data_IF_092977682149
#
_entry.id   IF_092977682149
#
_cell.length_a   1.000
_cell.length_b   1.000
_cell.length_c   1.000
_cell.angle_alpha   90.00
_cell.angle_beta   90.00
_cell.angle_gamma   90.00
#
_symmetry.space_group_name_H-M   'P 1'
#
loop_
_entity.id
_entity.type
_entity.pdbx_description
1 polymer ?
#
# COMPACT_ATOMS: atom_id res chain seq x y z
N UNK A 1 -44.29 -17.13 -10.57
CA UNK A 1 -43.63 -16.75 -9.02
C UNK A 1 -42.30 -17.46 -9.32
N UNK A 2 -41.34 -17.08 -9.18
CA UNK A 2 -39.77 -17.60 -9.23
C UNK A 2 -38.79 -16.53 -10.12
N UNK A 3 -38.69 -15.11 -10.21
CA UNK A 3 -37.71 -14.92 -10.20
C UNK A 3 -37.31 -13.59 -9.75
N UNK A 4 -36.47 -14.18 -8.39
CA UNK A 4 -35.97 -12.69 -7.68
C UNK A 4 -34.27 -13.86 -6.85
N UNK A 5 -33.71 -14.46 -7.87
CA UNK A 5 -32.40 -14.58 -7.60
C UNK A 5 -31.13 -13.81 -8.07
N UNK A 6 -31.21 -13.30 -8.76
CA UNK A 6 -30.14 -13.35 -9.89
C UNK A 6 -29.51 -12.12 -9.76
N UNK A 7 -29.69 -11.01 -9.22
CA UNK A 7 -29.51 -9.12 -9.31
C UNK A 7 -29.01 -8.82 -7.82
N UNK A 8 -27.92 -10.12 -6.92
CA UNK A 8 -27.09 -9.26 -6.20
C UNK A 8 -25.58 -10.01 -6.35
N UNK A 9 -25.80 -10.18 -7.48
CA UNK A 9 -23.71 -10.07 -7.69
C UNK A 9 -23.87 -8.75 -8.30
N UNK A 10 -24.00 -7.44 -7.95
CA UNK A 10 -23.34 -6.57 -8.20
C UNK A 10 -22.07 -6.27 -6.69
N UNK A 11 -20.77 -6.46 -7.58
CA UNK A 11 -19.85 -5.75 -7.36
C UNK A 11 -19.08 -5.52 -5.93
N UNK A 12 -18.65 -7.03 -5.69
CA UNK A 12 -17.64 -7.12 -4.37
C UNK A 12 -16.80 -6.51 -5.24
N UNK A 13 -16.14 -5.54 -4.81
CA UNK A 13 -14.66 -4.95 -5.13
C UNK A 13 -14.00 -5.79 -4.03
N UNK A 14 -12.87 -6.50 -5.26
CA UNK A 14 -12.15 -7.52 -4.86
C UNK A 14 -11.08 -7.11 -4.12
N UNK A 15 -10.79 -6.90 -3.33
CA UNK A 15 -9.81 -6.46 -2.46
C UNK A 15 -8.45 -6.45 -2.92
N UNK A 16 -7.44 -5.31 -3.53
CA UNK A 16 -6.53 -5.24 -4.33
C UNK A 16 -5.38 -6.73 -4.38
N UNK A 17 -5.60 -7.22 -2.68
CA UNK A 17 -4.37 -8.39 -2.85
C UNK A 17 -5.41 -9.53 -3.62
N UNK A 18 -6.79 -9.39 -3.58
CA UNK A 18 -6.88 -10.78 -4.51
C UNK A 18 -7.29 -10.56 -5.84
N UNK A 19 -7.24 -9.29 -6.06
CA UNK A 19 -6.78 -8.46 -7.80
C UNK A 19 -5.01 -9.04 -8.02
N UNK A 20 -4.21 -9.24 -7.48
CA UNK A 20 -3.15 -9.61 -7.40
C UNK A 20 -3.05 -11.07 -7.92
N UNK A 21 -3.77 -11.64 -7.15
CA UNK A 21 -4.05 -12.85 -7.07
C UNK A 21 -4.82 -13.57 -8.53
N UNK A 22 -6.07 -12.32 -8.69
CA UNK A 22 -6.52 -13.01 -9.70
C UNK A 22 -5.67 -12.72 -10.87
N UNK A 23 -4.42 -12.02 -11.01
CA UNK A 23 -4.06 -11.58 -12.62
C UNK A 23 -2.97 -12.50 -12.59
N UNK A 24 -2.41 -13.25 -11.68
CA UNK A 24 -1.46 -14.35 -11.50
C UNK A 24 -2.52 -15.09 -12.12
N UNK A 25 -3.78 -15.71 -11.58
CA UNK A 25 -4.77 -16.86 -12.49
C UNK A 25 -5.35 -16.49 -13.50
N UNK A 26 -5.00 -15.77 -14.34
CA UNK A 26 -5.41 -14.93 -15.39
C UNK A 26 -4.46 -15.45 -16.27
N UNK A 27 -3.16 -15.64 -15.86
CA UNK A 27 -1.72 -16.00 -16.41
C UNK A 27 -1.47 -14.25 -17.42
N UNK A 28 -1.36 -13.55 -16.34
CA UNK A 28 -1.07 -12.16 -16.75
C UNK A 28 0.88 -12.48 -16.88
N UNK A 29 1.18 -12.09 -18.02
CA UNK A 29 3.10 -12.83 -17.81
C UNK A 29 4.06 -12.33 -17.20
N UNK A 30 3.25 -10.50 -17.21
CA UNK A 30 4.28 -9.41 -16.33
C UNK A 30 3.21 -8.91 -15.80
N UNK A 31 3.43 -8.14 -14.35
CA UNK A 31 2.45 -7.51 -13.75
C UNK A 31 3.36 -6.87 -12.78
N UNK A 32 3.74 -5.12 -13.19
CA UNK A 32 4.13 -4.42 -12.32
C UNK A 32 3.19 -3.50 -11.47
N UNK A 33 3.64 -3.80 -9.86
CA UNK A 33 3.03 -3.31 -8.97
C UNK A 33 3.58 -2.26 -8.44
N UNK A 34 3.13 -1.19 -8.08
CA UNK A 34 3.49 0.05 -7.72
C UNK A 34 3.03 0.23 -6.35
N UNK A 35 4.55 0.41 -5.58
CA UNK A 35 4.21 0.45 -4.18
C UNK A 35 5.57 0.47 -3.60
N UNK A 36 5.14 0.82 -2.21
CA UNK A 36 6.51 1.03 -1.16
C UNK A 36 6.65 0.20 -0.56
N UNK A 37 5.64 -1.11 -0.39
CA UNK A 37 5.24 -2.40 0.47
C UNK A 37 6.02 -3.10 -0.09
N UNK A 38 6.90 -3.27 -0.57
CA UNK A 38 7.51 -4.25 -1.18
C UNK A 38 7.83 -5.53 -0.06
N UNK A 39 7.64 -5.57 0.77
CA UNK A 39 8.23 -7.10 1.92
C UNK A 39 6.52 -7.33 2.03
N UNK A 40 5.68 -6.23 2.09
CA UNK A 40 4.33 -6.76 2.36
C UNK A 40 3.41 -7.73 1.12
N UNK A 41 4.06 -6.62 -0.16
CA UNK A 41 3.78 -8.02 -1.67
C UNK A 41 4.60 -9.35 -2.00
N UNK A 42 5.73 -9.51 -0.92
CA UNK A 42 6.23 -10.73 -1.07
C UNK A 42 5.83 -11.23 -0.01
N UNK A 43 5.14 -10.80 1.24
CA UNK A 43 4.98 -12.31 1.95
C UNK A 43 3.59 -12.67 1.04
N UNK A 44 2.64 -11.73 0.66
CA UNK A 44 1.59 -12.07 -0.23
C UNK A 44 1.57 -13.31 -0.76
N UNK A 45 2.59 -13.20 -1.63
CA UNK A 45 3.26 -14.04 -2.93
C UNK A 45 3.75 -15.29 -2.50
N UNK A 46 4.52 -15.02 -1.87
CA UNK A 46 4.57 -16.39 -0.57
C UNK A 46 3.98 -17.24 -0.19
N UNK A 47 2.66 -16.32 0.36
CA UNK A 47 1.26 -17.73 0.79
C UNK A 47 0.60 -17.96 -0.04
N UNK A 48 0.33 -17.16 -1.09
CA UNK A 48 -0.20 -17.27 -2.71
C UNK A 48 0.49 -18.62 -3.06
N UNK A 49 1.86 -18.82 -3.12
CA UNK A 49 2.61 -19.19 -3.97
C UNK A 49 2.71 -21.06 -3.00
N UNK A 50 2.75 -20.56 -1.91
CA UNK A 50 2.69 -22.09 -0.87
C UNK A 50 1.18 -22.83 -1.11
N UNK A 51 -0.12 -21.86 -1.28
CA UNK A 51 -1.45 -22.30 -1.26
C UNK A 51 -1.65 -23.44 -2.88
N UNK A 52 -1.04 -22.72 -3.90
CA UNK A 52 -0.41 -23.21 -5.16
C UNK A 52 0.39 -23.98 -5.76
N UNK A 53 1.01 -24.34 -4.95
CA UNK A 53 1.93 -25.25 -4.97
C UNK A 53 2.87 -24.90 -5.93
N UNK A 54 3.23 -23.34 -6.01
CA UNK A 54 4.40 -22.68 -6.92
C UNK A 54 5.28 -22.17 -5.88
N UNK A 55 6.66 -22.43 -7.10
CA UNK A 55 7.53 -22.12 -6.57
C UNK A 55 7.99 -20.35 -6.23
N UNK A 56 8.13 -19.91 -5.26
CA UNK A 56 8.73 -18.33 -5.74
C UNK A 56 10.09 -17.81 -5.54
N UNK A 57 10.46 -16.72 -6.92
CA UNK A 57 11.44 -16.68 -6.69
C UNK A 57 12.16 -15.05 -6.71
N UNK A 58 12.97 -14.84 -5.44
CA UNK A 58 12.84 -13.15 -5.36
C UNK A 58 14.23 -12.82 -6.50
N UNK A 59 14.37 -11.52 -6.98
CA UNK A 59 15.69 -10.94 -7.66
C UNK A 59 15.37 -9.38 -7.40
N UNK A 60 17.05 -9.10 -7.06
CA UNK A 60 17.29 -7.68 -6.74
C UNK A 60 18.52 -7.60 -7.30
N UNK A 61 18.93 -6.51 -7.76
CA UNK A 61 20.84 -6.45 -8.43
C UNK A 61 21.66 -6.30 -7.49
N UNK A 62 21.53 -6.81 -6.06
CA UNK A 62 22.38 -6.88 -4.83
C UNK A 62 22.36 -8.30 -4.29
N UNK A 63 21.16 -9.36 -4.83
CA UNK A 63 21.12 -10.65 -4.58
C UNK A 63 21.49 -11.76 -5.64
N UNK A 64 20.66 -11.77 -6.60
CA UNK A 64 21.21 -11.91 -7.60
C UNK A 64 19.69 -12.66 -7.90
N UNK A 65 18.95 -13.65 -8.49
CA UNK A 65 17.99 -14.58 -8.59
C UNK A 65 17.85 -15.74 -7.00
N UNK A 66 17.03 -15.67 -6.70
CA UNK A 66 17.21 -16.76 -5.57
C UNK A 66 16.08 -17.32 -5.15
N UNK A 67 15.78 -18.60 -4.54
CA UNK A 67 14.31 -18.82 -4.27
C UNK A 67 13.91 -18.58 -2.69
N UNK A 68 12.86 -18.01 -2.59
CA UNK A 68 12.02 -17.61 -1.70
C UNK A 68 11.66 -18.65 -0.71
N UNK A 69 12.72 -19.08 0.58
CA UNK A 69 12.75 -19.98 1.38
C UNK A 69 12.40 -19.44 2.44
N UNK A 70 11.93 -20.34 3.47
CA UNK A 70 10.71 -19.95 4.87
C UNK A 70 12.30 -19.73 5.68
N UNK A 71 12.11 -18.54 6.35
CA UNK A 71 13.24 -18.10 7.25
C UNK A 71 14.26 -18.28 7.15
N UNK A 72 15.13 -18.70 6.63
CA UNK A 72 16.39 -18.74 6.34
C UNK A 72 17.21 -17.63 5.62
N UNK A 73 18.41 -17.10 5.87
CA UNK A 73 19.31 -15.82 5.27
C UNK A 73 19.37 -16.78 4.01
N UNK A 74 19.30 -15.72 2.90
CA UNK A 74 19.04 -16.40 1.18
C UNK A 74 20.73 -16.21 0.70
N UNK A 75 21.27 -17.60 1.02
CA UNK A 75 22.38 -17.88 0.14
C UNK A 75 23.19 -17.14 -0.81
N UNK A 76 23.51 -16.13 -0.78
CA UNK A 76 24.38 -15.75 -2.15
C UNK A 76 24.80 -16.31 -3.14
N UNK A 77 24.01 -16.41 -3.75
CA UNK A 77 24.10 -16.40 -4.78
C UNK A 77 24.53 -15.97 -6.24
N UNK A 78 25.23 -15.28 -6.16
CA UNK A 78 26.08 -14.02 -6.88
C UNK A 78 25.80 -14.91 -8.66
N UNK A 79 24.98 -15.71 -9.12
CA UNK A 79 25.43 -15.97 -10.35
C UNK A 79 24.17 -15.58 -11.62
N UNK A 80 23.39 -14.91 -10.98
CA UNK A 80 22.07 -14.50 -11.67
C UNK A 80 22.20 -12.60 -11.04
N UNK A 81 23.13 -11.85 -10.61
CA UNK A 81 22.30 -10.29 -10.44
C UNK A 81 21.81 -9.48 -11.83
N UNK A 82 22.88 -10.23 -12.74
CA UNK A 82 22.49 -9.00 -14.24
C UNK A 82 21.59 -9.32 -14.71
N UNK A 83 20.49 -8.07 -15.18
CA UNK A 83 18.94 -8.02 -15.30
C UNK A 83 18.64 -9.21 -16.79
N UNK A 84 19.62 -8.85 -17.93
CA UNK A 84 19.38 -10.07 -18.62
C UNK A 84 19.08 -12.22 -18.33
N UNK A 85 20.58 -11.58 -18.05
CA UNK A 85 20.67 -13.18 -17.42
C UNK A 85 19.71 -13.93 -15.99
N UNK A 86 18.96 -12.80 -15.56
CA UNK A 86 17.99 -13.36 -14.52
C UNK A 86 16.78 -13.52 -15.54
N UNK A 87 16.45 -12.80 -16.63
CA UNK A 87 15.26 -12.97 -17.53
C UNK A 87 15.63 -14.33 -18.36
N UNK A 88 16.80 -14.90 -18.73
CA UNK A 88 16.89 -16.05 -19.91
C UNK A 88 16.42 -17.07 -18.47
N UNK A 89 17.04 -17.17 -16.99
CA UNK A 89 16.59 -18.10 -15.89
C UNK A 89 15.08 -18.16 -16.09
N UNK A 90 14.47 -17.21 -15.81
CA UNK A 90 13.13 -17.20 -15.64
C UNK A 90 12.33 -18.05 -16.94
N UNK A 91 12.75 -17.39 -18.22
CA UNK A 91 12.36 -18.77 -19.50
C UNK A 91 13.02 -20.04 -19.51
N UNK A 92 14.20 -20.08 -19.27
CA UNK A 92 14.98 -21.64 -19.22
C UNK A 92 14.03 -22.66 -18.26
N UNK A 93 13.06 -21.98 -16.78
CA UNK A 93 13.20 -22.76 -15.60
C UNK A 93 11.26 -23.27 -16.14
N UNK A 94 11.15 -24.53 -16.22
CA UNK A 94 9.98 -25.64 -16.82
C UNK A 94 8.93 -25.45 -15.51
N UNK A 95 9.26 -25.13 -14.69
CA UNK A 95 8.30 -25.57 -13.56
C UNK A 95 7.32 -24.03 -13.11
N UNK A 96 5.83 -24.36 -12.58
CA UNK A 96 5.08 -23.53 -12.50
C UNK A 96 5.79 -22.51 -11.15
N UNK A 97 5.81 -20.96 -11.43
CA UNK A 97 6.65 -20.54 -10.56
C UNK A 97 5.99 -19.26 -10.61
N UNK A 98 6.70 -17.97 -9.61
CA UNK A 98 6.05 -16.87 -9.70
C UNK A 98 7.53 -15.96 -9.08
N UNK A 99 8.00 -15.13 -10.43
CA UNK A 99 9.22 -14.78 -9.98
C UNK A 99 8.72 -12.78 -9.42
N UNK A 100 9.45 -12.73 -8.37
CA UNK A 100 9.55 -11.47 -7.66
C UNK A 100 10.54 -10.40 -7.98
N UNK A 101 10.66 -9.55 -9.22
CA UNK A 101 11.90 -8.62 -9.38
C UNK A 101 11.61 -8.03 -8.82
N UNK A 102 12.45 -6.92 -7.52
CA UNK A 102 12.81 -5.76 -6.67
C UNK A 102 13.26 -4.57 -7.46
N UNK A 103 12.50 -3.27 -7.39
CA UNK A 103 13.51 -2.05 -8.06
C UNK A 103 13.35 -2.45 -9.69
N UNK A 104 13.61 -3.06 -10.28
CA UNK A 104 13.27 -3.52 -11.78
C UNK A 104 13.47 -2.22 -12.90
N UNK A 105 12.64 -1.34 -12.21
CA UNK A 105 12.48 -0.52 -12.89
C UNK A 105 13.84 0.97 -13.27
N UNK A 106 14.45 0.53 -13.07
CA UNK A 106 15.38 1.71 -13.15
C UNK A 106 16.03 0.74 -14.34
N UNK A 107 15.84 -0.40 -15.12
CA UNK A 107 16.44 -1.13 -16.15
C UNK A 107 15.17 -0.96 -17.27
N UNK A 108 14.21 -0.30 -17.31
CA UNK A 108 13.06 -0.41 -17.79
C UNK A 108 13.13 1.43 -18.44
N UNK A 109 13.37 2.19 -17.42
CA UNK A 109 13.31 3.55 -17.87
C UNK A 109 13.12 4.05 -19.22
N UNK A 110 12.75 5.02 -20.11
CA UNK A 110 12.96 5.45 -21.55
C UNK A 110 13.99 6.26 -21.11
N UNK A 111 14.83 6.16 -22.22
CA UNK A 111 15.89 6.91 -22.58
C UNK A 111 17.46 6.69 -21.78
N UNK A 112 17.32 5.98 -20.94
CA UNK A 112 18.26 5.03 -19.84
C UNK A 112 18.28 3.65 -20.21
N UNK A 113 17.09 3.28 -20.13
CA UNK A 113 17.32 1.92 -20.49
C UNK A 113 18.19 1.39 -21.41
N UNK A 114 19.15 -0.19 -20.86
CA UNK A 114 19.23 -1.22 -21.59
C UNK A 114 18.70 -1.54 -22.65
N UNK A 115 18.84 -1.44 -24.13
CA UNK A 115 17.81 -1.66 -25.18
C UNK A 115 17.37 -3.65 -25.56
N UNK A 116 18.30 -3.75 -24.65
CA UNK A 116 18.27 -5.58 -24.55
C UNK A 116 17.35 -5.90 -23.38
N UNK A 117 17.41 -5.34 -22.39
CA UNK A 117 16.37 -5.26 -21.11
C UNK A 117 14.98 -5.24 -21.84
N UNK A 118 14.97 -4.08 -22.27
CA UNK A 118 12.82 -4.02 -23.11
C UNK A 118 12.47 -5.19 -24.02
N UNK A 119 13.76 -5.47 -24.70
CA UNK A 119 13.55 -6.15 -25.87
C UNK A 119 13.41 -7.59 -25.44
N UNK A 120 14.10 -8.51 -24.14
CA UNK A 120 14.06 -9.28 -23.52
C UNK A 120 12.59 -9.19 -22.19
N UNK A 121 12.23 -8.34 -22.01
CA UNK A 121 11.07 -8.63 -21.35
C UNK A 121 9.79 -8.69 -22.08
N UNK A 122 10.06 -8.10 -23.59
CA UNK A 122 9.20 -8.51 -24.05
C UNK A 122 9.03 -10.10 -25.05
N UNK A 123 10.06 -10.51 -25.11
CA UNK A 123 10.45 -11.91 -25.54
C UNK A 123 9.43 -12.93 -24.32
N UNK A 124 10.39 -12.19 -23.02
CA UNK A 124 9.52 -12.87 -21.92
C UNK A 124 7.98 -13.13 -21.75
N UNK A 125 7.55 -12.17 -22.10
CA UNK A 125 6.27 -11.59 -21.90
C UNK A 125 5.26 -12.95 -22.73
N UNK A 126 5.90 -13.16 -24.13
CA UNK A 126 5.27 -13.86 -25.03
C UNK A 126 5.60 -15.68 -24.78
N UNK A 127 6.86 -15.75 -23.76
CA UNK A 127 6.70 -17.38 -23.59
C UNK A 127 6.22 -17.55 -22.14
N UNK A 128 5.96 -16.27 -21.76
CA UNK A 128 4.73 -16.23 -20.41
C UNK A 128 3.58 -16.98 -20.91
N UNK A 129 2.80 -16.28 -21.60
CA UNK A 129 1.92 -16.65 -21.84
C UNK A 129 1.11 -17.42 -22.04
N UNK A 130 1.68 -18.49 -22.57
CA UNK A 130 1.44 -19.92 -22.26
C UNK A 130 2.24 -21.06 -21.67
N UNK A 131 2.05 -20.32 -20.49
CA UNK A 131 3.08 -21.08 -19.02
C UNK A 131 2.28 -20.33 -17.91
N UNK A 132 2.39 -21.31 -16.79
CA UNK A 132 2.19 -21.31 -15.60
C UNK A 132 3.22 -20.58 -14.79
N UNK A 133 4.15 -19.86 -15.19
CA UNK A 133 5.30 -18.31 -14.91
C UNK A 133 4.64 -17.17 -15.14
N UNK A 134 4.67 -16.31 -14.20
CA UNK A 134 4.24 -14.82 -13.63
C UNK A 134 5.49 -14.07 -13.03
N UNK A 135 5.82 -12.89 -13.72
CA UNK A 135 6.89 -12.37 -14.09
C UNK A 135 6.46 -10.84 -12.80
N UNK A 136 6.54 -10.59 -11.71
CA UNK A 136 5.78 -9.50 -10.94
C UNK A 136 6.55 -8.25 -10.60
N UNK A 137 7.23 -7.26 -10.95
CA UNK A 137 8.13 -6.37 -10.60
C UNK A 137 7.12 -5.58 -9.98
N UNK A 138 8.24 -5.53 -8.27
CA UNK A 138 7.62 -4.02 -7.59
C UNK A 138 8.45 -2.54 -7.77
N UNK A 139 8.15 -1.91 -7.39
CA UNK A 139 8.87 -0.50 -7.20
C UNK A 139 7.93 0.65 -6.92
N UNK A 140 8.86 1.77 -6.36
CA UNK A 140 7.55 2.83 -5.65
C UNK A 140 7.58 3.64 -6.94
N UNK A 141 7.80 3.50 -8.25
CA UNK A 141 7.59 4.44 -9.00
C UNK A 141 7.15 3.62 -10.22
N UNK A 142 6.03 4.19 -10.87
CA UNK A 142 5.79 3.46 -12.14
C UNK A 142 6.51 4.55 -13.23
N UNK A 143 7.81 3.49 -13.40
CA UNK A 143 8.62 3.82 -15.21
C UNK A 143 8.79 2.75 -16.02
N UNK A 144 8.41 3.08 -16.89
CA UNK A 144 8.34 1.74 -18.34
C UNK A 144 8.74 2.54 -19.62
N UNK A 145 9.13 1.60 -20.28
CA UNK A 145 9.34 2.32 -21.97
C UNK A 145 8.49 2.30 -22.44
N UNK A 146 7.60 3.00 -23.54
CA UNK A 146 6.13 2.71 -24.09
C UNK A 146 6.37 1.66 -24.92
N UNK A 147 7.27 0.78 -25.04
CA UNK A 147 7.49 -0.23 -25.86
C UNK A 147 6.59 -1.66 -25.08
N UNK A 148 7.19 -1.53 -23.67
CA UNK A 148 6.25 -2.22 -22.93
C UNK A 148 4.37 -2.22 -22.64
N UNK A 149 4.09 -0.97 -22.69
CA UNK A 149 2.75 -1.10 -22.40
C UNK A 149 1.30 -1.81 -22.60
N UNK A 150 1.74 -2.76 -23.75
CA UNK A 150 0.67 -3.79 -24.01
C UNK A 150 0.92 -5.20 -23.25
N UNK A 151 2.44 -5.22 -22.77
CA UNK A 151 2.64 -6.42 -22.32
C UNK A 151 3.08 -6.75 -21.26
N UNK A 152 2.74 -5.23 -20.25
CA UNK A 152 2.98 -5.46 -18.57
C UNK A 152 1.66 -4.85 -18.43
N UNK A 153 1.03 -5.47 -17.27
CA UNK A 153 -0.04 -4.66 -15.94
C UNK A 153 0.00 -4.54 -15.08
N UNK A 154 -0.15 -3.21 -15.07
CA UNK A 154 0.37 -1.92 -14.08
C UNK A 154 -1.06 -2.28 -13.17
N UNK A 155 -0.85 -2.70 -12.06
CA UNK A 155 -1.48 -2.75 -10.34
C UNK A 155 -0.94 -1.76 -9.49
N UNK A 156 -1.79 -0.58 -9.23
CA UNK A 156 -1.26 0.42 -7.99
C UNK A 156 -1.51 -0.66 -6.28
N UNK A 157 -0.65 -0.74 -5.99
CA UNK A 157 -0.87 -1.57 -4.75
C UNK A 157 -1.49 -0.52 -2.97
N UNK A 158 -2.23 -0.66 -2.84
CA UNK A 158 -2.62 0.41 -1.63
C UNK A 158 -1.62 0.26 -0.37
N UNK A 159 -1.14 1.39 0.24
CA UNK A 159 -1.28 1.79 2.01
C UNK A 159 -2.07 0.92 2.40
N UNK A 160 -1.81 0.07 3.79
CA UNK A 160 -2.43 -0.72 4.66
C UNK A 160 -3.63 0.32 5.31
N UNK A 161 -4.53 -1.17 5.54
CA UNK A 161 -5.81 -0.58 6.04
C UNK A 161 -5.86 -0.61 7.54
N UNK A 162 -7.06 0.03 8.33
CA UNK A 162 -7.33 -0.50 9.27
C UNK A 162 -7.07 -1.94 10.03
N UNK A 163 -8.07 -2.73 9.25
CA UNK A 163 -7.41 -4.19 9.91
C UNK A 163 -5.72 -4.43 10.09
N UNK A 164 -5.06 -4.23 9.06
CA UNK A 164 -3.72 -4.21 8.98
C UNK A 164 -2.83 -3.68 10.04
N UNK A 165 -3.00 -2.41 10.00
CA UNK A 165 -3.00 -1.74 11.41
C UNK A 165 -3.20 -2.08 12.65
N UNK A 166 -4.47 -2.63 12.99
CA UNK A 166 -5.30 -3.51 14.24
C UNK A 166 -4.06 -4.80 14.45
N UNK A 167 -3.64 -5.45 13.33
CA UNK A 167 -3.02 -6.80 13.50
C UNK A 167 -1.28 -6.54 14.31
N UNK A 168 -0.62 -5.48 13.47
CA UNK A 168 0.54 -4.58 13.56
C UNK A 168 0.57 -4.48 15.17
N UNK A 169 -0.33 -3.28 15.15
CA UNK A 169 -0.41 -3.19 16.68
C UNK A 169 -0.99 -4.28 17.67
N UNK A 170 -1.48 -5.39 17.28
CA UNK A 170 -1.90 -6.52 18.39
C UNK A 170 -0.77 -6.92 18.19
N UNK A 171 0.25 -7.22 17.41
CA UNK A 171 1.49 -8.28 17.12
C UNK A 171 2.68 -7.17 18.45
N UNK A 172 2.34 -5.97 18.14
CA UNK A 172 3.73 -5.21 18.93
C UNK A 172 3.20 -5.17 20.28
N UNK A 173 1.98 -5.20 20.74
CA UNK A 173 1.45 -5.14 22.11
C UNK A 173 1.33 -6.59 22.73
N UNK A 174 1.77 -7.92 22.06
CA UNK A 174 2.16 -9.12 22.39
C UNK A 174 3.55 -9.59 22.40
N UNK A 175 4.96 -8.84 21.97
CA UNK A 175 5.82 -8.81 21.44
C UNK A 175 6.43 -8.21 22.78
N UNK A 176 5.53 -7.22 22.99
CA UNK A 176 6.48 -6.13 24.12
C UNK A 176 5.80 -6.85 25.64
N UNK A 177 4.95 -7.05 25.37
CA UNK A 177 3.85 -7.82 26.43
C UNK A 177 4.77 -8.75 27.75
N UNK A 178 5.93 -9.23 27.12
CA UNK A 178 6.55 -10.34 27.67
C UNK A 178 7.61 -9.11 28.34
N UNK A 179 7.94 -8.21 28.05
CA UNK A 179 8.96 -7.26 28.92
C UNK A 179 8.59 -6.36 30.53
N UNK A 180 9.33 -6.83 30.99
CA UNK A 180 8.90 -6.08 32.61
C UNK A 180 9.32 -4.43 32.58
N UNK A 181 9.32 -4.21 31.75
CA UNK A 181 10.10 -2.41 31.71
C UNK A 181 9.02 -1.74 31.24
N UNK A 182 7.74 -2.46 30.07
CA UNK A 182 6.82 -1.54 29.24
C UNK A 182 5.36 -1.78 29.74
N UNK A 183 4.71 -0.59 29.82
CA UNK A 183 3.51 -0.78 30.26
C UNK A 183 2.36 -0.50 29.20
N UNK A 184 1.23 -1.00 28.38
CA UNK A 184 0.40 -1.40 27.68
C UNK A 184 -0.66 -0.58 28.12
N UNK A 185 -1.51 0.13 28.47
CA UNK A 185 -2.45 1.09 28.90
C UNK A 185 -2.93 1.68 27.92
N UNK A 186 -3.93 0.69 27.02
CA UNK A 186 -4.90 0.92 25.43
C UNK A 186 -6.51 0.69 25.63
N UNK A 187 -7.21 1.37 25.98
CA UNK A 187 -8.36 1.30 26.07
C UNK A 187 -8.94 0.42 24.71
N UNK A 188 -10.09 -0.27 24.36
CA UNK A 188 -10.51 -0.81 22.60
C UNK A 188 -10.51 0.65 21.78
N UNK A 189 -10.81 1.90 22.51
CA UNK A 189 -11.22 3.17 21.59
C UNK A 189 -9.79 3.76 21.38
N UNK A 190 -8.60 3.85 22.02
CA UNK A 190 -7.62 4.41 21.75
C UNK A 190 -6.87 3.86 20.94
N UNK A 191 -6.88 2.38 21.35
CA UNK A 191 -6.65 1.18 20.02
C UNK A 191 -7.07 2.23 18.73
N UNK A 192 -7.93 2.48 18.37
CA UNK A 192 -9.09 2.86 16.95
C UNK A 192 -8.15 3.87 16.54
N UNK A 193 -8.07 5.09 17.40
CA UNK A 193 -7.76 6.22 17.57
C UNK A 193 -6.19 5.83 17.01
N UNK A 194 -5.14 5.69 17.96
CA UNK A 194 -4.18 4.91 16.96
C UNK A 194 -4.01 4.63 15.89
N UNK A 195 -4.48 3.38 15.50
CA UNK A 195 -4.70 3.03 14.09
C UNK A 195 -5.08 3.96 13.17
N UNK A 196 -6.50 4.67 13.48
CA UNK A 196 -6.49 5.90 12.66
C UNK A 196 -5.58 6.93 12.06
N UNK A 197 -4.69 7.57 13.23
CA UNK A 197 -3.55 7.93 13.27
C UNK A 197 -2.63 7.49 12.32
N UNK A 198 -2.56 6.36 12.01
CA UNK A 198 -1.37 5.73 11.50
C UNK A 198 -1.72 5.24 9.98
N UNK A 199 -2.81 5.45 9.32
CA UNK A 199 -3.23 5.36 8.16
C UNK A 199 -2.98 6.62 7.20
N UNK A 200 -2.30 6.07 5.86
CA UNK A 200 -1.38 6.45 4.76
C UNK A 200 -0.06 6.48 5.25
N UNK A 201 0.48 5.96 5.89
CA UNK A 201 1.32 5.18 6.92
C UNK A 201 1.75 3.74 6.00
N UNK A 202 3.11 3.23 5.61
CA UNK A 202 3.83 1.90 5.20
C UNK A 202 3.52 1.27 6.36
N UNK A 203 3.57 -0.04 6.40
CA UNK A 203 3.41 -0.95 7.68
C UNK A 203 4.89 -0.59 8.75
N UNK A 204 5.62 -0.97 7.60
CA UNK A 204 7.43 -0.20 8.58
C UNK A 204 7.34 1.36 8.96
N UNK A 205 7.02 1.96 8.24
CA UNK A 205 7.03 3.25 8.79
C UNK A 205 5.86 3.17 10.45
N UNK A 206 4.54 2.78 9.96
CA UNK A 206 3.73 2.13 11.48
C UNK A 206 4.49 1.84 12.63
N UNK A 207 5.49 0.63 12.22
CA UNK A 207 6.33 -0.23 13.25
C UNK A 207 6.85 0.59 13.36
N UNK A 208 8.13 1.22 13.09
CA UNK A 208 9.17 2.37 13.90
C UNK A 208 8.37 3.25 14.77
N UNK A 209 7.30 4.24 13.83
CA UNK A 209 6.64 5.11 14.73
C UNK A 209 6.30 4.47 16.16
N UNK A 210 5.43 3.32 16.16
CA UNK A 210 5.06 2.49 17.28
C UNK A 210 5.91 2.20 17.98
N UNK A 211 7.41 2.24 17.28
CA UNK A 211 8.41 1.07 18.47
C UNK A 211 9.44 2.43 19.24
N UNK A 212 9.17 3.74 18.36
CA UNK A 212 9.89 4.76 18.80
C UNK A 212 9.04 5.48 19.95
N UNK A 213 7.63 5.25 20.18
CA UNK A 213 6.59 5.86 21.48
C UNK A 213 7.08 5.16 22.40
N UNK A 214 7.02 4.00 22.31
CA UNK A 214 7.18 2.60 23.48
C UNK A 214 8.46 2.67 24.12
N UNK A 215 9.56 3.53 23.18
CA UNK A 215 10.61 3.43 23.55
C UNK A 215 11.31 4.58 24.11
N UNK A 216 10.50 5.59 24.14
CA UNK A 216 10.47 7.12 24.29
C UNK A 216 10.24 7.05 25.69
N UNK A 217 9.09 6.77 25.73
CA UNK A 217 8.94 6.65 27.71
C UNK A 217 8.39 5.33 28.21
N UNK A 218 8.64 4.28 27.50
CA UNK A 218 8.40 2.79 28.18
C UNK A 218 6.97 2.00 28.11
N UNK A 219 5.77 3.77 28.02
CA UNK A 219 4.47 3.13 27.51
C UNK A 219 3.91 3.17 26.35
N UNK A 220 2.85 2.73 26.22
CA UNK A 220 1.85 2.95 25.14
C UNK A 220 0.05 3.25 25.80
N UNK A 221 0.32 4.20 25.22
CA UNK A 221 -1.09 4.94 25.72
C UNK A 221 -1.84 5.85 24.83
N UNK A 222 -2.89 6.70 25.30
CA UNK A 222 -3.77 7.77 24.63
C UNK A 222 -2.61 8.74 24.02
N UNK A 223 -1.70 9.39 24.23
CA UNK A 223 -1.59 10.33 24.15
C UNK A 223 -0.29 10.21 23.04
N UNK A 224 -0.06 8.64 22.81
CA UNK A 224 0.85 8.35 21.88
C UNK A 224 0.40 8.86 20.75
N UNK A 225 -1.29 9.37 20.27
CA UNK A 225 -1.70 9.57 19.01
C UNK A 225 -1.22 10.75 18.85
N UNK A 226 -1.13 11.99 19.54
CA UNK A 226 -0.08 13.14 19.14
C UNK A 226 1.28 12.83 18.44
N UNK A 227 1.88 11.85 18.92
CA UNK A 227 3.51 11.64 18.57
C UNK A 227 3.48 10.67 17.47
N UNK A 228 2.30 9.71 17.40
CA UNK A 228 2.06 9.52 15.62
C UNK A 228 1.83 9.75 14.49
N UNK A 229 0.82 11.50 14.63
CA UNK A 229 0.44 12.18 14.11
C UNK A 229 1.68 12.98 14.01
N UNK A 230 2.29 13.50 14.75
CA UNK A 230 3.42 14.31 14.26
C UNK A 230 4.68 13.76 13.51
N UNK A 231 5.05 12.03 13.67
CA UNK A 231 6.10 11.23 12.94
C UNK A 231 5.85 10.96 11.35
N UNK A 232 3.87 11.29 11.58
CA UNK A 232 3.46 10.87 10.08
C UNK A 232 3.47 12.40 9.56
N UNK A 233 3.60 13.44 9.89
CA UNK A 233 3.44 15.04 9.17
C UNK A 233 5.19 15.27 8.56
N UNK A 234 6.07 14.21 9.62
CA UNK A 234 7.50 14.69 9.11
C UNK A 234 7.65 13.50 8.06
N UNK A 235 6.88 12.35 8.13
CA UNK A 235 7.29 11.60 6.70
C UNK A 235 6.60 12.11 5.71
N UNK A 236 5.03 12.67 5.78
CA UNK A 236 4.26 13.32 4.43
C UNK A 236 5.80 14.60 3.64
N UNK A 237 6.15 15.54 5.07
CA UNK A 237 7.46 16.22 4.51
C UNK A 237 8.30 15.84 4.09
N UNK A 238 9.02 15.05 3.83
CA UNK A 238 9.81 14.37 3.04
C UNK A 238 9.74 13.80 2.10
N UNK A 239 8.63 13.78 1.21
CA UNK A 239 8.31 13.98 -0.05
C UNK A 239 8.37 14.75 -1.00
N UNK A 240 8.17 16.05 -0.16
CA UNK A 240 8.45 17.07 -0.77
C UNK A 240 7.17 17.92 -1.57
N UNK A 241 6.00 17.11 -1.73
CA UNK A 241 5.31 17.49 -2.59
C UNK A 241 4.01 17.78 -2.17
N UNK A 242 3.96 17.31 -0.60
CA UNK A 242 3.09 17.67 0.18
C UNK A 242 3.36 18.39 1.43
N UNK A 243 2.86 19.73 1.76
CA UNK A 243 3.41 20.44 2.61
C UNK A 243 1.72 20.09 3.93
N UNK A 244 2.47 19.75 5.35
CA UNK A 244 1.59 19.69 6.12
C UNK A 244 0.87 21.28 6.91
N UNK A 245 -0.03 21.68 6.81
CA UNK A 245 -0.74 22.93 7.42
C UNK A 245 -1.48 22.69 8.69
N UNK A 246 -0.97 22.42 10.15
CA UNK A 246 -1.85 22.86 11.23
C UNK A 246 -2.78 24.07 11.12
N UNK A 247 -4.24 23.56 11.24
CA UNK A 247 -5.06 24.80 11.10
C UNK A 247 -5.87 24.91 12.64
N UNK A 248 -5.07 26.10 12.91
CA UNK A 248 -5.69 26.54 14.23
C UNK A 248 -7.50 27.34 13.40
N UNK A 249 -7.40 27.59 12.45
CA UNK A 249 -9.03 28.07 12.35
C UNK A 249 -9.91 26.81 12.13
N UNK A 250 -11.01 26.64 12.75
CA UNK A 250 -12.42 26.21 13.03
C UNK A 250 -13.32 26.89 12.37
N UNK A 251 -14.22 25.69 12.54
CA UNK A 251 -15.35 25.64 11.60
C UNK A 251 -16.39 27.00 12.17
N UNK A 252 -16.47 27.20 13.11
CA UNK A 252 -16.76 28.27 13.83
C UNK A 252 -16.12 29.97 13.74
N UNK A 253 -14.78 29.75 13.10
CA UNK A 253 -13.84 31.09 13.02
C UNK A 253 -14.51 31.44 11.33
N UNK A 254 -15.41 30.45 10.42
CA UNK A 254 -16.08 30.99 8.87
C UNK A 254 -17.16 31.78 9.17
N UNK A 255 -17.62 32.89 9.20
CA UNK A 255 -18.40 33.68 8.86
C UNK A 255 -19.25 33.38 8.20
N UNK A 256 -20.71 33.29 8.39
CA UNK A 256 -21.64 32.74 7.18
C UNK A 256 -21.74 31.12 6.63
N UNK A 257 -22.49 30.95 5.48
CA UNK A 257 -22.14 29.76 4.87
C UNK A 257 -22.63 28.53 5.83
N UNK A 258 -23.93 28.62 6.49
CA UNK A 258 -24.70 28.25 6.99
C UNK A 258 -25.04 26.93 6.37
N UNK A 259 -25.33 27.21 5.05
CA UNK A 259 -25.38 25.75 4.14
C UNK A 259 -24.72 25.07 4.08
N UNK A 260 -23.44 25.42 3.88
CA UNK A 260 -22.23 24.83 4.38
C UNK A 260 -21.80 24.14 5.42
N UNK A 261 -21.90 24.77 6.30
CA UNK A 261 -21.77 23.92 7.29
C UNK A 261 -22.52 22.88 7.58
N UNK A 262 -23.92 23.55 7.90
CA UNK A 262 -24.76 21.88 8.02
C UNK A 262 -24.39 20.78 7.09
N UNK A 263 -23.69 20.66 5.38
CA UNK A 263 -23.87 20.13 4.78
C UNK A 263 -22.77 19.55 5.34
N UNK A 264 -21.59 19.94 5.59
CA UNK A 264 -20.17 19.49 6.24
C UNK A 264 -20.10 18.88 7.05
N UNK A 265 -21.44 18.91 8.30
CA UNK A 265 -21.15 18.23 9.13
C UNK A 265 -22.36 17.19 9.35
N UNK A 266 -23.20 16.79 8.25
CA UNK A 266 -23.87 15.72 7.31
C UNK A 266 -23.16 15.04 6.97
N UNK A 267 -21.99 15.49 6.69
CA UNK A 267 -21.26 14.21 5.56
C UNK A 267 -20.17 14.27 6.59
N UNK A 268 -19.49 14.34 7.54
CA UNK A 268 -18.87 13.93 8.38
C UNK A 268 -19.15 12.87 8.96
N UNK A 269 -20.26 12.75 9.19
CA UNK A 269 -20.91 11.48 9.66
C UNK A 269 -20.93 10.04 9.05
N UNK A 270 -20.21 9.88 7.47
CA UNK A 270 -19.99 9.06 6.92
C UNK A 270 -18.93 8.51 6.57
N UNK A 271 -17.64 9.59 7.65
CA UNK A 271 -16.49 8.83 8.26
C UNK A 271 -16.65 7.87 9.25
N UNK A 272 -17.56 7.62 9.68
CA UNK A 272 -18.51 6.32 10.81
C UNK A 272 -18.17 5.44 11.07
N UNK A 273 -17.93 4.61 11.36
CA UNK A 273 -17.69 2.79 11.21
C UNK A 273 -19.35 2.12 10.79
N UNK A 274 -20.26 3.15 11.73
CA UNK A 274 -21.84 2.95 11.23
C UNK A 274 -21.76 3.32 9.34
N UNK A 275 -21.45 4.33 9.29
CA UNK A 275 -21.36 4.29 7.76
C UNK A 275 -21.06 3.58 6.91
N UNK A 276 -20.02 3.20 7.15
CA UNK A 276 -19.50 1.84 6.65
C UNK A 276 -19.74 0.99 6.50
N UNK A 277 -20.18 0.30 7.41
CA UNK A 277 -21.29 -1.24 7.45
C UNK A 277 -22.30 -0.85 6.73
N UNK A 278 -22.98 0.40 6.50
CA UNK A 278 -24.23 0.76 5.89
C UNK A 278 -24.09 0.28 4.28
N UNK A 279 -22.59 0.42 3.92
CA UNK A 279 -21.92 0.54 2.58
C UNK A 279 -22.11 1.96 2.39
N UNK A 280 -21.58 2.96 2.89
CA UNK A 280 -21.82 4.36 2.20
C UNK A 280 -19.85 4.78 2.35
N UNK A 281 -19.92 5.33 1.49
CA UNK A 281 -18.10 5.29 0.77
C UNK A 281 -18.17 6.93 1.67
N UNK A 282 -16.94 6.96 1.96
CA UNK A 282 -16.28 8.51 2.68
C UNK A 282 -16.52 9.47 1.33
N UNK A 283 -16.81 10.46 1.76
CA UNK A 283 -16.37 11.71 1.33
C UNK A 283 -15.16 11.65 0.19
N UNK A 284 -14.70 11.66 -0.96
CA UNK A 284 -13.47 12.35 -1.93
C UNK A 284 -13.07 13.05 -1.59
N UNK A 285 -13.71 14.43 -1.68
CA UNK A 285 -13.50 15.53 -1.63
C UNK A 285 -14.43 16.75 -2.00
N UNK A 286 -13.82 18.20 -2.04
CA UNK A 286 -15.05 18.82 -1.81
C UNK A 286 -14.44 19.90 -2.93
N UNK A 287 -15.21 20.17 -3.95
CA UNK A 287 -15.19 21.65 -5.19
C UNK A 287 -15.37 23.02 -4.34
N UNK A 288 -14.38 23.95 -3.76
CA UNK A 288 -14.82 25.10 -3.65
C UNK A 288 -14.94 26.18 -4.85
N UNK A 289 -15.80 26.97 -5.29
CA UNK A 289 -15.72 27.77 -6.55
C UNK A 289 -16.26 28.97 -6.03
N UNK A 290 -15.59 30.32 -6.26
CA UNK A 290 -15.80 31.43 -6.52
C UNK A 290 -14.94 32.39 -6.49
N UNK A 291 -15.18 33.83 -6.06
CA UNK A 291 -14.64 34.75 -6.64
C UNK A 291 -13.31 35.01 -5.41
N UNK A 292 -12.01 35.57 -6.15
CA UNK A 292 -10.62 35.40 -5.36
C UNK A 292 -11.15 36.34 -4.28
N UNK A 293 -10.83 36.14 -2.95
CA UNK A 293 -10.91 36.96 -1.83
C UNK A 293 -11.87 36.49 -0.84
N UNK A 294 -13.01 35.51 -1.54
CA UNK A 294 -14.26 35.02 -0.72
C UNK A 294 -13.91 33.82 0.12
N UNK A 295 -13.10 33.77 1.07
CA UNK A 295 -12.52 32.90 2.27
C UNK A 295 -12.73 31.72 1.37
N UNK A 296 -12.68 30.77 0.12
CA UNK A 296 -11.98 29.69 -0.11
C UNK A 296 -10.94 29.00 0.89
N UNK A 297 -10.05 29.18 1.05
CA UNK A 297 -8.73 28.66 1.42
C UNK A 297 -8.90 28.92 3.42
N UNK A 298 -9.98 29.51 3.66
CA UNK A 298 -10.39 29.45 5.09
C UNK A 298 -11.02 28.39 5.46
N UNK A 299 -12.40 28.55 4.63
CA UNK A 299 -12.99 27.45 4.62
C UNK A 299 -12.23 26.04 4.33
N UNK A 300 -11.19 25.75 3.13
CA UNK A 300 -10.51 24.42 3.53
C UNK A 300 -9.80 24.21 4.46
N UNK A 301 -9.50 25.28 5.31
CA UNK A 301 -8.72 25.21 6.81
C UNK A 301 -9.41 24.69 7.79
N UNK A 302 -10.82 24.87 7.44
CA UNK A 302 -11.97 24.76 8.86
C UNK A 302 -12.12 23.56 8.34
N UNK A 303 -12.33 22.97 6.70
CA UNK A 303 -12.75 22.00 6.44
C UNK A 303 -12.03 20.63 6.87
N UNK A 304 -10.65 20.81 6.91
CA UNK A 304 -9.70 19.54 7.26
C UNK A 304 -9.62 19.44 8.49
N UNK A 305 -9.45 20.72 9.34
CA UNK A 305 -9.50 20.81 10.99
C UNK A 305 -11.03 19.57 11.23
N UNK A 306 -11.96 20.20 10.47
CA UNK A 306 -13.27 19.38 10.72
C UNK A 306 -13.49 18.26 10.89
N UNK A 307 -12.46 17.92 9.95
CA UNK A 307 -12.93 15.79 9.42
C UNK A 307 -11.51 15.12 9.64
N UNK A 308 -10.40 15.70 10.73
CA UNK A 308 -9.13 15.36 10.68
C UNK A 308 -9.43 14.13 11.96
#
# INVERSE_FOLDING_TARGET
>A
MTSNGKLNRAARRLSIQDELEVLIRARYPIIYVVTWEERRVEEQLRAFAERRNKQLFCWSVTSGLQKATNGLPISRSKDLSEPLEALDAVMEHKEPAIYLFKDFHSFMRAGVANVGVIRKLREVALALNDSYKTLVITSPLLEMAPELEKDVCVLDYPLPGVDEFSLLLHRICEDVAESAHISIDLYPKEREKLVQAALGLTLQEAENVFAKTIVNDGTLNADDVSVVFSEKQQIIRKSGLLEYYESETGIDDVGGLEYLKDWLAKRSLAFSERARQFGLPAPKGVLLVGVQGCGKSLCAKAVSRMWN
#
